data_IF_006270399655
#
_entry.id   IF_006270399655
#
_cell.length_a   1.000
_cell.length_b   1.000
_cell.length_c   1.000
_cell.angle_alpha   90.00
_cell.angle_beta   90.00
_cell.angle_gamma   90.00
#
_symmetry.space_group_name_H-M   'P 1'
#
loop_
_entity.id
_entity.type
_entity.pdbx_description
1 polymer ?
#
# COMPACT_ATOMS: atom_id res chain seq x y z
N UNK A 1 4.41 38.15 -10.76
CA UNK A 1 5.05 37.26 -10.49
C UNK A 1 4.95 36.95 -8.66
N UNK A 2 4.12 36.92 -7.70
CA UNK A 2 3.79 36.54 -6.80
C UNK A 2 2.49 35.60 -6.83
N UNK A 3 1.45 36.02 -7.91
CA UNK A 3 0.36 35.12 -7.87
C UNK A 3 0.46 33.73 -8.94
N UNK A 4 1.48 33.97 -9.94
CA UNK A 4 2.13 32.74 -10.82
C UNK A 4 2.64 31.97 -9.76
N UNK A 5 3.79 32.13 -9.04
CA UNK A 5 4.21 31.20 -7.95
C UNK A 5 3.16 30.89 -6.99
N UNK A 6 1.67 31.25 -6.57
CA UNK A 6 1.10 30.77 -5.77
C UNK A 6 0.42 29.79 -6.58
N UNK A 7 0.02 29.96 -7.30
CA UNK A 7 -0.74 29.32 -8.98
C UNK A 7 0.06 28.01 -8.70
N UNK A 8 1.85 27.67 -8.68
CA UNK A 8 2.43 26.48 -8.67
C UNK A 8 2.34 25.62 -7.63
N UNK A 9 2.73 26.14 -6.00
CA UNK A 9 2.30 25.66 -4.93
C UNK A 9 1.24 24.85 -4.77
N UNK A 10 -0.15 25.91 -5.45
CA UNK A 10 -0.91 25.23 -4.93
C UNK A 10 -1.03 23.99 -5.72
N UNK A 11 -1.24 23.68 -7.01
CA UNK A 11 -1.20 22.75 -8.24
C UNK A 11 -0.35 21.29 -7.55
N UNK A 12 0.95 21.70 -7.25
CA UNK A 12 1.64 20.78 -6.42
C UNK A 12 1.15 19.92 -5.54
N UNK A 13 0.47 20.58 -4.75
CA UNK A 13 -0.11 19.92 -3.35
C UNK A 13 -0.83 18.90 -3.98
N UNK A 14 -2.34 19.06 -5.14
CA UNK A 14 -3.44 18.44 -5.61
C UNK A 14 -2.58 16.81 -5.86
N UNK A 15 -1.60 16.79 -6.25
CA UNK A 15 -1.23 15.73 -6.59
C UNK A 15 -0.73 14.46 -5.16
N UNK A 16 -0.83 15.18 -4.32
CA UNK A 16 -0.73 14.08 -3.25
C UNK A 16 -2.33 13.57 -2.74
N UNK A 17 -3.53 14.37 -3.22
CA UNK A 17 -4.62 13.66 -2.69
C UNK A 17 -5.17 12.03 -3.40
N UNK A 18 -4.74 11.91 -4.27
CA UNK A 18 -4.89 10.22 -4.68
C UNK A 18 -3.86 9.35 -3.78
N UNK A 19 -3.71 9.35 -3.36
CA UNK A 19 -3.04 8.01 -2.67
C UNK A 19 -4.00 7.09 -2.22
N UNK A 20 -3.63 5.89 -2.92
CA UNK A 20 -4.78 4.90 -3.03
C UNK A 20 -4.65 3.90 -1.49
N UNK A 21 -5.55 3.69 -0.78
CA UNK A 21 -5.72 3.50 0.45
C UNK A 21 -5.22 2.12 0.40
N UNK A 22 -4.14 1.42 1.53
CA UNK A 22 -3.34 0.17 1.24
C UNK A 22 -4.96 -0.89 1.07
N UNK A 23 -5.85 -0.99 1.36
CA UNK A 23 -6.94 -1.97 1.03
C UNK A 23 -7.34 -2.04 -0.42
N UNK A 24 -7.43 -0.62 -1.36
CA UNK A 24 -7.42 -0.95 -2.17
C UNK A 24 -6.47 -1.40 -3.57
N UNK A 25 -5.03 -0.91 -2.73
CA UNK A 25 -4.32 -1.88 -3.81
C UNK A 25 -4.08 -3.05 -3.68
N UNK A 26 -4.77 -3.89 -2.29
CA UNK A 26 -4.72 -5.48 -1.77
C UNK A 26 -5.47 -5.90 -2.66
N UNK A 27 -6.90 -5.27 -3.16
CA UNK A 27 -7.99 -5.65 -3.95
C UNK A 27 -7.17 -5.65 -5.32
N UNK A 28 -6.75 -4.61 -6.12
CA UNK A 28 -5.95 -4.22 -7.26
C UNK A 28 -5.14 -5.60 -7.71
N UNK A 29 -4.12 -6.21 -6.81
CA UNK A 29 -3.42 -7.27 -6.72
C UNK A 29 -3.78 -8.79 -6.19
N UNK A 30 -5.30 -9.00 -5.98
CA UNK A 30 -5.80 -9.69 -5.79
C UNK A 30 -5.21 -10.69 -4.24
N UNK A 31 -4.96 -9.73 -3.23
CA UNK A 31 -4.13 -10.12 -2.14
C UNK A 31 -5.42 -9.96 -1.21
N UNK A 32 -5.24 -11.07 -0.05
CA UNK A 32 -5.79 -11.24 0.78
C UNK A 32 -4.41 -10.79 2.07
N UNK A 33 -4.92 -9.58 3.13
CA UNK A 33 -4.34 -9.68 3.70
C UNK A 33 -4.41 -10.48 5.26
N UNK A 34 -5.19 -11.38 5.39
CA UNK A 34 -5.34 -12.54 6.23
C UNK A 34 -4.85 -14.09 5.85
N UNK A 35 -4.17 -14.08 4.44
CA UNK A 35 -3.75 -15.12 3.99
C UNK A 35 -2.12 -15.32 4.77
N UNK A 36 -1.68 -14.38 5.51
CA UNK A 36 -0.06 -14.47 6.07
C UNK A 36 -0.55 -13.92 7.27
N UNK A 37 0.34 -14.10 8.08
CA UNK A 37 0.91 -13.83 9.59
C UNK A 37 1.67 -12.45 8.83
N UNK A 38 1.61 -11.46 10.20
CA UNK A 38 2.25 -10.13 9.64
C UNK A 38 4.03 -9.98 9.53
N UNK A 39 4.51 -10.94 10.39
CA UNK A 39 5.76 -11.43 10.05
C UNK A 39 6.58 -11.97 9.07
N UNK A 40 5.33 -12.87 8.00
CA UNK A 40 5.46 -13.11 6.88
C UNK A 40 5.36 -11.84 5.63
N UNK A 41 4.61 -10.92 6.25
CA UNK A 41 4.34 -10.13 5.24
C UNK A 41 5.45 -9.31 5.30
N UNK A 42 6.17 -8.90 6.46
CA UNK A 42 7.56 -8.17 6.21
C UNK A 42 8.85 -8.86 5.29
N UNK A 43 8.23 -10.14 5.59
CA UNK A 43 9.38 -10.94 5.10
C UNK A 43 9.26 -10.65 3.18
N UNK A 44 8.04 -10.77 2.76
CA UNK A 44 8.05 -10.14 1.24
C UNK A 44 7.97 -8.70 0.95
N UNK A 45 8.32 -7.69 1.91
CA UNK A 45 8.82 -6.55 1.54
C UNK A 45 10.43 -6.52 1.83
N UNK A 46 10.82 -7.64 2.17
CA UNK A 46 12.06 -7.45 2.01
C UNK A 46 12.78 -7.89 1.50
N UNK A 47 12.20 -8.32 0.85
CA UNK A 47 12.83 -9.58 -0.74
C UNK A 47 12.24 -9.17 -2.47
N UNK A 48 12.69 -8.50 -2.62
CA UNK A 48 12.58 -8.01 -4.39
C UNK A 48 11.97 -9.15 -5.04
N UNK A 49 12.49 -10.73 -4.88
CA UNK A 49 11.75 -11.48 -5.49
C UNK A 49 10.58 -11.90 -4.78
N UNK A 50 10.35 -12.03 -3.80
CA UNK A 50 8.76 -12.16 -3.40
C UNK A 50 7.96 -10.81 -3.42
N UNK A 51 7.96 -10.03 -3.50
CA UNK A 51 7.78 -8.38 -3.69
C UNK A 51 7.25 -8.97 -5.20
N UNK A 52 7.92 -9.54 -6.18
CA UNK A 52 7.88 -9.40 -7.84
C UNK A 52 6.19 -10.58 -7.82
N UNK A 53 6.69 -12.07 -7.15
CA UNK A 53 5.45 -12.82 -6.90
C UNK A 53 4.21 -12.22 -6.67
N UNK A 54 3.80 -11.32 -6.00
CA UNK A 54 2.79 -10.61 -5.29
C UNK A 54 2.04 -9.04 -6.54
N UNK A 55 2.97 -8.70 -7.40
CA UNK A 55 2.96 -7.14 -8.22
C UNK A 55 3.41 -6.43 -8.05
N UNK A 56 3.53 -6.57 -6.26
CA UNK A 56 4.03 -5.35 -5.32
C UNK A 56 5.28 -4.34 -5.60
N UNK A 57 6.56 -5.07 -6.83
CA UNK A 57 7.77 -4.25 -7.17
C UNK A 57 7.33 -3.29 -8.51
N UNK A 58 5.92 -3.56 -9.18
CA UNK A 58 5.61 -2.37 -9.76
C UNK A 58 5.32 -1.27 -9.37
N UNK A 59 4.83 -1.45 -7.86
CA UNK A 59 4.28 -0.22 -6.99
C UNK A 59 4.74 0.90 -6.84
N UNK A 60 4.47 2.49 -6.73
CA UNK A 60 5.48 3.40 -5.88
C UNK A 60 5.74 2.62 -4.29
N UNK A 61 7.10 3.51 -4.41
CA UNK A 61 7.03 3.33 -2.63
C UNK A 61 6.15 3.78 -1.71
N UNK A 62 5.62 5.17 -2.02
CA UNK A 62 4.31 5.34 -1.43
C UNK A 62 3.27 4.06 -1.20
N UNK A 63 2.91 3.07 -2.38
CA UNK A 63 2.07 2.38 -2.50
C UNK A 63 2.38 0.89 -1.79
N UNK A 64 4.18 0.90 -1.94
CA UNK A 64 4.28 -0.48 -0.69
C UNK A 64 4.09 0.20 0.39
N UNK A 65 4.38 1.39 0.57
CA UNK A 65 4.27 2.05 2.31
C UNK A 65 2.74 1.56 2.34
N UNK A 66 2.07 2.24 2.33
CA UNK A 66 0.35 1.70 2.58
C UNK A 66 -0.13 0.49 2.24
N UNK A 67 0.39 -0.10 1.55
CA UNK A 67 0.26 -1.78 1.44
C UNK A 67 0.83 -2.26 2.42
N UNK A 68 2.28 -2.27 2.86
CA UNK A 68 2.54 -3.15 3.68
C UNK A 68 2.42 -2.72 5.10
N UNK A 69 1.74 -1.27 5.30
CA UNK A 69 0.63 -1.58 6.25
C UNK A 69 -0.66 -1.82 6.61
N UNK A 70 -1.17 -1.56 5.58
CA UNK A 70 -2.61 -2.72 5.68
C UNK A 70 -2.54 -4.30 5.67
N UNK A 71 -1.45 -4.67 4.77
CA UNK A 71 -0.80 -6.15 5.28
C UNK A 71 -1.03 -6.53 6.62
N UNK A 72 -0.10 -5.89 7.42
CA UNK A 72 0.11 -6.21 8.59
C UNK A 72 -0.59 -6.00 10.10
N UNK A 73 -1.33 -4.61 9.43
CA UNK A 73 -2.05 -4.50 10.22
C UNK A 73 -3.59 -5.24 10.53
N UNK A 74 -3.87 -6.01 9.32
CA UNK A 74 -5.20 -6.96 8.93
C UNK A 74 -4.21 -8.14 8.88
N UNK A 75 -3.25 -8.85 8.69
CA UNK A 75 -2.39 -9.82 8.81
C UNK A 75 -3.39 -11.25 9.54
N UNK A 76 -3.33 -11.95 9.15
CA UNK A 76 -3.81 -13.76 10.31
C UNK A 76 -3.83 -13.90 11.59
N UNK A 77 -2.66 -13.31 11.86
CA UNK A 77 -2.41 -12.62 13.42
C UNK A 77 -2.47 -11.77 14.21
N UNK A 78 -2.96 -11.10 13.31
CA UNK A 78 -3.08 -9.22 13.69
C UNK A 78 -4.63 -9.44 14.69
N UNK A 79 -5.04 -8.07 15.50
CA UNK A 79 -6.65 -8.04 16.42
C UNK A 79 -7.37 -7.90 15.14
N UNK A 80 -6.99 -7.25 14.36
CA UNK A 80 -7.96 -7.27 13.25
C UNK A 80 -7.81 -7.81 12.21
N UNK A 81 -7.80 -9.17 11.37
CA UNK A 81 -7.81 -9.64 10.73
C UNK A 81 -8.96 -9.53 9.58
N UNK A 82 -8.19 -9.62 8.38
CA UNK A 82 -9.03 -9.39 7.37
C UNK A 82 -10.07 -10.59 7.38
N UNK A 83 -11.30 -10.46 7.38
CA UNK A 83 -12.69 -11.53 7.68
C UNK A 83 -12.13 -12.31 6.00
N UNK A 84 -12.15 -13.56 6.55
CA UNK A 84 -12.04 -14.85 5.08
C UNK A 84 -13.56 -14.80 4.64
N UNK A 85 -13.66 -13.30 3.78
CA UNK A 85 -14.80 -13.91 2.86
C UNK A 85 -15.48 -12.87 2.14
N UNK A 86 -14.98 -12.03 1.49
CA UNK A 86 -15.75 -11.13 0.84
C UNK A 86 -15.08 -10.94 -1.06
#
# INVERSE_FOLDING_TARGET
>A
MKKIVVLIVTMLFALNLYAADGKSIANDLKISASSKAGAQWKRVFKKAKKMKKYGINALSDADKAMLKEYLISHAADSDAPEAAGM
#
